data_IF_582194475596
#
_entry.id   IF_582194475596
#
_cell.length_a   1.000
_cell.length_b   1.000
_cell.length_c   1.000
_cell.angle_alpha   90.00
_cell.angle_beta   90.00
_cell.angle_gamma   90.00
#
_symmetry.space_group_name_H-M   'P 1'
#
loop_
_entity.id
_entity.type
_entity.pdbx_description
1 polymer ?
#
# COMPACT_ATOMS: atom_id res chain seq x y z
N UNK A 1 9.96 1.90 -39.02
CA UNK A 1 9.66 1.19 -37.43
C UNK A 1 8.53 0.18 -37.35
N UNK A 2 8.98 -0.91 -36.66
CA UNK A 2 8.16 -2.03 -36.47
C UNK A 2 7.88 -1.79 -35.31
N UNK A 3 6.08 -2.53 -35.75
CA UNK A 3 5.21 -1.89 -34.97
C UNK A 3 5.34 -3.62 -33.53
N UNK A 4 5.89 -2.98 -32.43
CA UNK A 4 5.71 -4.43 -32.04
C UNK A 4 4.01 -4.54 -31.04
N UNK A 5 3.98 -5.98 -32.47
CA UNK A 5 2.27 -6.76 -32.18
C UNK A 5 2.60 -6.73 -30.64
N UNK A 6 1.24 -6.38 -30.09
CA UNK A 6 1.17 -6.63 -28.68
C UNK A 6 0.65 -8.06 -28.68
N UNK A 7 1.46 -8.91 -28.59
CA UNK A 7 0.79 -10.33 -28.42
C UNK A 7 -0.43 -10.30 -27.45
N UNK A 8 -1.76 -10.48 -27.21
CA UNK A 8 -2.52 -10.74 -26.37
C UNK A 8 -1.66 -11.22 -25.05
N UNK A 9 -2.19 -10.65 -23.89
CA UNK A 9 -1.26 -11.09 -23.00
C UNK A 9 -1.94 -12.93 -22.50
N UNK A 10 -1.21 -14.05 -22.86
CA UNK A 10 -1.69 -15.32 -22.60
C UNK A 10 -2.03 -14.76 -21.22
N UNK A 11 -3.25 -15.75 -20.99
CA UNK A 11 -4.03 -15.55 -19.11
C UNK A 11 -2.67 -15.95 -18.08
N UNK A 12 -2.04 -15.31 -17.69
CA UNK A 12 -1.15 -15.58 -17.02
C UNK A 12 -2.08 -16.77 -15.76
N UNK A 13 -1.13 -18.10 -16.15
CA UNK A 13 -1.55 -19.28 -15.04
C UNK A 13 -2.15 -18.86 -13.87
N UNK A 14 -3.65 -19.83 -13.77
CA UNK A 14 -4.12 -19.40 -12.32
C UNK A 14 -2.81 -19.53 -11.11
N UNK A 15 -2.06 -20.61 -11.51
CA UNK A 15 -0.47 -20.65 -10.62
C UNK A 15 0.14 -19.06 -10.37
N UNK A 16 0.28 -19.03 -11.68
CA UNK A 16 0.92 -17.68 -11.09
C UNK A 16 0.68 -16.78 -10.73
N UNK A 17 -0.72 -16.25 -10.58
CA UNK A 17 -1.25 -15.33 -9.61
C UNK A 17 -1.47 -15.69 -8.39
N UNK A 18 -1.72 -16.97 -8.12
CA UNK A 18 -1.99 -17.37 -6.71
C UNK A 18 -0.53 -17.41 -5.79
N UNK A 19 0.72 -17.91 -6.52
CA UNK A 19 2.25 -17.62 -5.91
C UNK A 19 2.33 -16.22 -6.05
N UNK A 20 1.81 -15.29 -6.74
CA UNK A 20 1.94 -13.82 -6.17
C UNK A 20 1.28 -13.54 -5.50
N UNK A 21 0.20 -14.20 -4.49
CA UNK A 21 -0.98 -13.39 -3.63
C UNK A 21 -0.14 -14.26 -2.76
N UNK A 22 0.64 -14.99 -2.22
CA UNK A 22 1.11 -15.97 -1.19
C UNK A 22 2.23 -14.69 -1.10
N UNK A 23 3.40 -14.26 -2.05
CA UNK A 23 4.17 -14.12 -2.10
C UNK A 23 4.25 -12.32 -1.08
N UNK A 24 2.84 -11.76 -1.73
CA UNK A 24 2.60 -10.64 -0.87
C UNK A 24 1.72 -10.62 0.49
N UNK A 25 0.91 -11.93 0.70
CA UNK A 25 0.72 -12.04 2.16
C UNK A 25 1.93 -12.65 3.04
N UNK A 26 2.58 -13.39 2.53
CA UNK A 26 4.21 -13.63 3.63
C UNK A 26 4.74 -12.56 3.71
N UNK A 27 4.70 -10.84 2.83
CA UNK A 27 5.41 -9.92 3.15
C UNK A 27 4.48 -8.79 3.91
N UNK A 28 3.58 -9.04 3.91
CA UNK A 28 2.18 -8.29 5.24
C UNK A 28 2.68 -9.45 6.27
N UNK A 29 2.61 -10.61 6.68
CA UNK A 29 2.93 -11.30 7.96
C UNK A 29 4.31 -10.81 8.59
N UNK A 30 5.31 -10.76 7.73
CA UNK A 30 6.82 -10.86 7.98
C UNK A 30 6.80 -9.20 8.66
N UNK A 31 6.13 -7.91 7.92
CA UNK A 31 6.27 -7.18 8.32
C UNK A 31 5.00 -6.71 9.32
N UNK A 32 4.00 -7.40 9.59
CA UNK A 32 3.55 -7.34 10.59
C UNK A 32 4.16 -7.71 11.85
N UNK A 33 4.59 -8.98 12.10
CA UNK A 33 5.14 -9.13 12.84
C UNK A 33 5.91 -8.69 13.90
N UNK A 34 7.01 -7.94 12.49
CA UNK A 34 8.23 -7.31 12.82
C UNK A 34 7.70 -6.06 13.14
N UNK A 35 6.47 -5.12 12.93
CA UNK A 35 6.06 -3.63 13.31
C UNK A 35 6.08 -3.98 14.57
N UNK A 36 4.60 -5.03 14.90
CA UNK A 36 3.98 -5.14 16.22
C UNK A 36 4.86 -5.45 17.24
N UNK A 37 6.02 -6.95 16.77
CA UNK A 37 7.43 -7.20 17.65
C UNK A 37 7.84 -5.76 18.24
N UNK A 38 8.45 -5.01 17.62
CA UNK A 38 9.36 -3.82 17.94
C UNK A 38 8.60 -2.97 18.52
N UNK A 39 7.19 -2.73 18.15
CA UNK A 39 6.38 -1.41 18.53
C UNK A 39 6.04 -1.98 20.40
N UNK A 40 5.61 -3.46 20.36
CA UNK A 40 5.37 -4.15 22.09
C UNK A 40 6.84 -4.07 22.55
N UNK A 41 7.41 -4.46 22.03
CA UNK A 41 8.96 -4.14 22.67
C UNK A 41 9.55 -2.86 23.26
N UNK A 42 9.32 -1.95 22.26
CA UNK A 42 9.34 -1.00 22.91
C UNK A 42 8.60 -0.01 23.91
N UNK A 43 7.00 -0.74 23.88
CA UNK A 43 6.37 -0.14 24.82
C UNK A 43 6.53 -1.01 26.56
N UNK A 44 7.36 -1.72 26.36
CA UNK A 44 7.42 -3.00 27.42
C UNK A 44 8.80 -2.26 27.97
N UNK A 45 9.70 -1.63 27.63
CA UNK A 45 10.83 -1.14 28.06
C UNK A 45 10.36 0.46 28.24
N UNK A 46 9.18 0.82 28.23
CA UNK A 46 8.39 2.36 28.91
C UNK A 46 9.32 3.07 27.82
N UNK A 47 9.76 3.32 26.72
CA UNK A 47 10.63 3.88 25.73
C UNK A 47 9.39 5.14 25.34
N UNK A 48 9.34 6.23 26.28
CA UNK A 48 8.47 7.28 26.53
C UNK A 48 7.98 8.02 24.69
N UNK A 49 9.12 8.16 24.24
CA UNK A 49 8.73 8.91 22.50
C UNK A 49 8.65 7.54 21.39
N UNK A 50 7.90 6.50 21.69
CA UNK A 50 7.21 5.62 21.22
C UNK A 50 6.52 5.73 20.50
N UNK A 51 5.22 6.32 21.49
CA UNK A 51 4.12 6.88 20.52
C UNK A 51 4.05 8.23 19.58
N UNK A 52 4.99 9.21 19.74
CA UNK A 52 5.15 10.21 18.67
C UNK A 52 5.72 9.76 17.70
N UNK A 53 6.65 8.54 17.92
CA UNK A 53 7.25 8.15 16.82
C UNK A 53 7.08 7.42 15.87
N UNK A 54 5.98 6.77 16.26
CA UNK A 54 4.89 5.64 15.96
C UNK A 54 4.15 6.61 15.13
N UNK A 55 3.32 7.66 15.63
CA UNK A 55 2.17 8.50 15.11
C UNK A 55 2.71 8.47 14.20
N UNK A 56 4.14 9.60 13.97
CA UNK A 56 4.23 10.22 13.20
C UNK A 56 4.84 9.25 11.58
N UNK A 57 5.06 8.17 11.85
CA UNK A 57 5.52 7.41 10.46
C UNK A 57 4.88 6.88 9.68
N UNK A 58 3.25 6.65 10.95
CA UNK A 58 2.01 6.25 10.46
C UNK A 58 1.16 7.26 10.01
N UNK A 59 1.43 8.49 10.20
CA UNK A 59 1.28 9.91 9.43
C UNK A 59 1.76 9.84 8.14
N UNK A 60 3.23 10.21 8.21
CA UNK A 60 4.14 9.89 6.85
C UNK A 60 3.57 8.60 5.89
N UNK A 61 3.35 7.49 6.30
CA UNK A 61 2.44 6.58 5.48
C UNK A 61 1.60 6.88 4.86
N UNK A 62 0.44 7.77 5.57
CA UNK A 62 -1.40 7.64 5.28
C UNK A 62 -0.87 9.00 4.17
N UNK A 63 0.04 9.93 4.29
CA UNK A 63 0.35 10.93 3.53
C UNK A 63 0.61 10.35 2.17
N UNK A 64 1.19 9.80 2.49
CA UNK A 64 2.52 9.32 0.77
C UNK A 64 1.50 8.04 0.09
N UNK A 65 0.57 7.89 1.48
CA UNK A 65 -0.59 6.52 0.39
C UNK A 65 -1.41 7.51 -0.26
N UNK A 66 -2.12 8.74 0.36
CA UNK A 66 -3.09 9.56 -0.26
C UNK A 66 -2.66 9.96 -2.09
N UNK A 67 -0.92 9.90 -1.33
CA UNK A 67 -0.48 11.49 -2.80
C UNK A 67 -0.09 10.37 -4.01
N UNK A 68 -0.11 8.74 -3.27
CA UNK A 68 0.51 8.15 -4.61
C UNK A 68 -0.87 6.65 -5.20
N UNK A 69 -1.82 7.08 -4.00
CA UNK A 69 -2.90 6.47 -4.75
C UNK A 69 -3.78 7.25 -5.16
N UNK A 70 -3.94 8.25 -6.06
CA UNK A 70 -4.66 9.15 -6.48
C UNK A 70 -5.76 8.87 -7.26
N UNK A 71 -6.90 8.68 -6.85
CA UNK A 71 -8.32 8.77 -7.65
C UNK A 71 -8.99 7.39 -7.18
N UNK A 72 -8.32 6.60 -5.87
CA UNK A 72 -8.63 5.00 -5.02
C UNK A 72 -9.55 4.00 -6.52
N UNK A 73 -9.23 4.64 -7.63
CA UNK A 73 -10.11 3.64 -8.99
C UNK A 73 -8.96 2.66 -9.20
N UNK A 74 -9.20 1.35 -9.08
CA UNK A 74 -8.43 0.55 -9.68
C UNK A 74 -8.13 0.47 -10.67
N UNK A 75 -9.12 1.03 -11.92
CA UNK A 75 -9.46 0.84 -12.72
C UNK A 75 -8.24 1.78 -13.65
N UNK A 76 -7.39 1.80 -14.65
CA UNK A 76 -7.15 2.88 -15.68
C UNK A 76 -8.16 3.26 -16.47
N UNK A 77 -8.22 4.52 -16.63
CA UNK A 77 -8.76 5.20 -17.64
C UNK A 77 -8.75 4.67 -19.11
N UNK A 78 -9.09 4.32 -19.52
CA UNK A 78 -9.21 4.52 -21.08
C UNK A 78 -8.89 5.77 -22.11
N UNK A 79 -8.23 5.39 -23.24
CA UNK A 79 -7.64 6.89 -23.64
C UNK A 79 -8.21 7.72 -24.27
N UNK A 80 -9.36 7.40 -24.72
CA UNK A 80 -10.52 8.45 -25.28
C UNK A 80 -11.03 8.73 -23.81
N UNK A 81 -11.23 8.71 -22.24
CA UNK A 81 -11.16 9.10 -21.59
C UNK A 81 -10.47 10.29 -21.04
N UNK A 82 -9.49 9.79 -21.42
CA UNK A 82 -8.21 11.23 -21.55
C UNK A 82 -8.50 12.77 -22.13
N UNK A 83 -8.31 14.13 -21.72
CA UNK A 83 -8.78 15.44 -22.14
C UNK A 83 -8.29 15.21 -23.97
N UNK A 84 -8.59 15.04 -25.01
CA UNK A 84 -8.93 15.29 -26.16
C UNK A 84 -7.85 16.72 -26.77
N UNK A 85 -7.31 17.45 -25.57
CA UNK A 85 -6.46 18.01 -26.18
C UNK A 85 -5.42 18.10 -25.73
N UNK A 86 -4.96 16.62 -24.97
CA UNK A 86 -3.72 16.12 -25.07
C UNK A 86 -3.16 15.39 -25.86
N UNK A 87 -1.83 16.03 -26.54
CA UNK A 87 -1.20 15.20 -27.37
C UNK A 87 -1.04 13.56 -27.07
N UNK A 88 -0.38 12.68 -27.94
CA UNK A 88 -0.09 10.96 -27.56
C UNK A 88 0.82 10.74 -26.34
N UNK A 89 1.94 11.87 -26.18
CA UNK A 89 2.86 11.98 -25.83
C UNK A 89 2.94 11.98 -24.44
N UNK A 90 1.83 13.51 -23.84
CA UNK A 90 1.35 13.46 -22.71
C UNK A 90 0.31 12.92 -22.20
N UNK A 91 -0.23 11.62 -22.71
CA UNK A 91 -1.35 10.42 -22.70
C UNK A 91 -0.43 9.64 -22.22
N UNK A 92 0.57 9.45 -22.98
CA UNK A 92 1.64 7.98 -22.58
C UNK A 92 2.10 8.27 -21.17
N UNK A 93 2.91 9.98 -21.44
CA UNK A 93 2.64 10.17 -20.10
C UNK A 93 2.63 10.28 -18.77
N UNK A 94 1.22 10.49 -19.07
CA UNK A 94 -0.43 9.78 -17.62
C UNK A 94 -0.04 8.35 -17.33
N UNK A 95 0.02 7.55 -18.46
CA UNK A 95 -0.35 5.95 -18.09
C UNK A 95 1.36 5.80 -17.23
N UNK A 96 2.61 6.39 -17.43
CA UNK A 96 3.74 5.40 -17.13
C UNK A 96 3.59 6.02 -15.59
N UNK A 97 3.71 7.16 -15.51
CA UNK A 97 3.16 7.93 -14.02
C UNK A 97 2.07 7.29 -13.39
N UNK A 98 0.99 6.77 -13.75
CA UNK A 98 -0.24 6.26 -13.31
C UNK A 98 0.14 4.51 -13.12
N UNK A 99 1.33 4.43 -13.59
CA UNK A 99 1.87 2.56 -12.90
C UNK A 99 3.34 2.56 -12.11
N UNK A 100 3.57 3.58 -12.06
CA UNK A 100 4.55 3.96 -10.99
C UNK A 100 4.26 3.90 -9.78
N UNK A 101 3.58 5.16 -9.73
CA UNK A 101 2.47 5.47 -8.43
C UNK A 101 1.70 4.53 -8.14
N UNK A 102 1.06 3.50 -9.02
CA UNK A 102 0.27 2.42 -8.28
C UNK A 102 1.25 1.22 -7.53
N UNK A 103 2.50 1.38 -8.12
CA UNK A 103 3.30 0.33 -8.11
C UNK A 103 3.73 0.91 -6.31
N UNK A 104 4.11 1.86 -6.00
CA UNK A 104 4.72 2.76 -5.05
C UNK A 104 3.63 2.43 -3.66
N UNK A 105 2.33 3.01 -4.18
CA UNK A 105 1.03 2.78 -3.31
C UNK A 105 1.10 1.44 -2.81
N UNK A 106 0.99 0.57 -3.95
CA UNK A 106 1.02 -0.99 -3.00
C UNK A 106 2.25 -1.29 -2.01
N UNK A 107 3.39 -0.78 -2.58
CA UNK A 107 4.73 -0.74 -1.45
C UNK A 107 4.23 -0.54 -0.11
N UNK A 108 3.48 0.89 -0.08
CA UNK A 108 3.45 1.47 0.99
C UNK A 108 2.35 0.73 1.98
N UNK A 109 1.09 0.30 0.74
CA UNK A 109 -0.04 -0.74 1.99
C UNK A 109 0.58 -1.37 2.49
N UNK A 110 1.73 -2.23 2.09
CA UNK A 110 2.24 -3.30 2.96
C UNK A 110 3.01 -2.70 4.44
N UNK A 111 3.26 -2.09 4.57
CA UNK A 111 3.84 -1.53 6.14
C UNK A 111 2.80 -0.62 6.51
N UNK A 112 1.59 0.10 5.54
CA UNK A 112 0.60 1.45 6.19
C UNK A 112 -0.50 0.06 6.86
N UNK A 113 -0.83 -0.96 6.50
CA UNK A 113 -1.66 -1.98 7.20
C UNK A 113 -1.45 -2.62 7.92
N UNK A 114 0.12 -3.13 8.41
CA UNK A 114 0.49 -3.19 9.43
C UNK A 114 0.70 -2.26 10.67
N UNK A 115 1.10 -1.18 10.40
CA UNK A 115 1.08 -0.06 11.82
C UNK A 115 -0.66 -0.22 11.63
N UNK A 116 -1.41 0.58 11.06
CA UNK A 116 -2.97 0.29 11.34
C UNK A 116 -3.65 -0.72 12.30
N UNK A 117 -2.80 -2.06 12.04
CA UNK A 117 -3.66 -3.05 12.81
C UNK A 117 -2.75 -3.17 14.37
N UNK A 118 -1.28 -2.51 14.20
CA UNK A 118 -1.09 -2.73 15.20
C UNK A 118 -1.51 -1.42 16.39
N UNK A 119 -1.50 -0.65 15.73
CA UNK A 119 -2.53 0.54 16.57
C UNK A 119 -3.72 0.31 17.11
N UNK A 120 -4.79 -0.29 15.83
CA UNK A 120 -6.24 -0.87 16.71
C UNK A 120 -6.28 -1.95 17.28
N UNK A 121 -5.14 -2.99 17.63
CA UNK A 121 -4.56 -3.81 18.54
C UNK A 121 -4.61 -2.91 19.63
N UNK A 122 -3.50 -2.15 20.00
CA UNK A 122 -2.61 -1.43 20.93
C UNK A 122 -4.70 -0.47 21.53
N UNK A 123 -5.11 0.10 20.91
CA UNK A 123 -6.75 0.39 21.35
C UNK A 123 -7.17 -0.74 21.75
N UNK A 124 -7.55 -1.52 21.15
CA UNK A 124 -8.42 -2.47 21.64
C UNK A 124 -7.77 -2.56 23.02
N UNK A 125 -6.85 -3.03 23.35
CA UNK A 125 -6.35 -3.36 24.63
C UNK A 125 -5.93 -2.50 25.86
N UNK A 126 -5.94 -0.88 25.39
CA UNK A 126 -6.50 -0.37 26.34
C UNK A 126 -7.25 0.17 26.62
N UNK A 127 -8.41 -0.09 25.79
CA UNK A 127 -10.07 0.95 25.90
C UNK A 127 -10.98 -0.57 26.47
N UNK A 128 -10.58 -1.75 26.07
CA UNK A 128 -11.65 -2.68 25.91
C UNK A 128 -11.99 -3.18 27.31
N UNK A 129 -10.80 -3.15 28.42
CA UNK A 129 -11.12 -3.85 29.42
C UNK A 129 -12.03 -2.64 30.59
N UNK A 130 -11.35 -0.90 29.81
CA UNK A 130 -12.35 -0.13 30.77
C UNK A 130 -14.34 0.43 30.36
N UNK A 131 -14.02 -0.55 28.68
CA UNK A 131 -15.94 -0.41 28.11
C UNK A 131 -16.73 -1.59 28.84
N UNK A 132 -15.70 -2.90 29.68
CA UNK A 132 -16.44 -4.38 29.92
C UNK A 132 -16.75 -3.89 31.29
N UNK A 133 -16.39 -2.92 31.97
CA UNK A 133 -16.35 -2.62 33.83
C UNK A 133 -16.88 -1.59 33.93
#
# INVERSE_FOLDING_TARGET
MRYKKIVPAEKASDFEKRKKNIKTLIYFIISFSVIFGLFEGLVAIEFKPVYPIYLIILTILLVLFLFFNKGFSSALPERDMLPEQWSEEKKDGFYMRWEHDKKIARIILIFLIPFLLTFLIDYIVLFLPEWLS
#
